data_IF_181308825069
#
_entry.id   IF_181308825069
#
_cell.length_a   1.000
_cell.length_b   1.000
_cell.length_c   1.000
_cell.angle_alpha   90.00
_cell.angle_beta   90.00
_cell.angle_gamma   90.00
#
_symmetry.space_group_name_H-M   'P 1'
#
loop_
_entity.id
_entity.type
_entity.pdbx_description
1 polymer ?
#
# COMPACT_ATOMS: atom_id res chain seq x y z
N UNK A 1 -16.23 -5.78 0.62
CA UNK A 1 -15.25 -5.58 2.15
C UNK A 1 -14.25 -5.10 2.03
N UNK A 2 -13.65 -4.34 2.73
CA UNK A 2 -12.42 -3.33 2.87
C UNK A 2 -11.35 -4.41 2.85
N UNK A 3 -10.22 -4.65 2.06
CA UNK A 3 -9.20 -5.30 2.99
C UNK A 3 -7.94 -4.21 3.69
N UNK A 4 -7.64 -5.16 4.62
CA UNK A 4 -5.85 -5.28 5.09
C UNK A 4 -5.02 -6.12 5.60
N UNK A 5 -3.87 -5.57 5.35
CA UNK A 5 -3.15 -6.81 5.51
C UNK A 5 -2.58 -6.49 6.55
N UNK A 6 -3.03 -5.70 7.61
CA UNK A 6 -2.74 -5.83 8.98
C UNK A 6 -3.11 -7.08 10.01
N UNK A 7 -3.00 -7.42 10.70
CA UNK A 7 -3.10 -8.90 11.38
C UNK A 7 -3.59 -8.63 12.40
N UNK A 8 -3.54 -7.48 12.80
CA UNK A 8 -3.69 -6.63 14.52
C UNK A 8 -5.04 -6.12 14.47
N UNK A 9 -6.21 -6.32 15.09
CA UNK A 9 -7.22 -5.51 14.90
C UNK A 9 -7.95 -5.47 14.17
N UNK A 10 -8.04 -6.69 13.25
CA UNK A 10 -9.00 -6.77 12.11
C UNK A 10 -9.67 -7.82 12.49
N UNK A 11 -11.09 -7.64 12.38
CA UNK A 11 -12.32 -9.01 12.68
C UNK A 11 -13.09 -8.70 11.25
N UNK A 12 -12.72 -10.17 10.57
CA UNK A 12 -13.67 -10.83 9.64
C UNK A 12 -14.74 -11.39 10.01
N UNK A 13 -15.95 -11.33 8.96
CA UNK A 13 -16.79 -11.67 8.95
C UNK A 13 -16.59 -13.70 9.36
N UNK A 14 -16.99 -14.30 10.11
CA UNK A 14 -16.75 -15.85 10.34
C UNK A 14 -17.94 -16.31 9.17
N UNK A 15 -17.61 -16.30 8.27
CA UNK A 15 -17.91 -17.27 7.00
C UNK A 15 -16.73 -17.55 6.21
N UNK A 16 -17.21 -19.05 5.34
CA UNK A 16 -16.26 -19.15 4.56
C UNK A 16 -15.66 -18.47 3.44
N UNK A 17 -16.59 -17.97 2.34
CA UNK A 17 -16.65 -16.89 1.37
C UNK A 17 -15.39 -16.16 2.01
N UNK A 18 -16.42 -15.51 3.15
CA UNK A 18 -14.89 -13.91 3.78
C UNK A 18 -13.36 -14.88 3.75
N UNK A 19 -13.46 -16.02 4.37
CA UNK A 19 -11.79 -16.09 4.58
C UNK A 19 -11.42 -16.47 3.75
N UNK A 20 -11.84 -17.29 2.54
CA UNK A 20 -11.17 -17.78 1.27
C UNK A 20 -10.82 -16.17 0.54
N UNK A 21 -11.81 -15.49 0.53
CA UNK A 21 -11.35 -13.92 -0.21
C UNK A 21 -10.10 -13.57 0.20
N UNK A 22 -9.99 -13.58 2.01
CA UNK A 22 -9.18 -12.74 2.64
C UNK A 22 -7.56 -13.96 2.19
N UNK A 23 -7.94 -15.09 2.15
CA UNK A 23 -6.35 -15.74 1.86
C UNK A 23 -6.33 -15.79 0.60
N UNK A 24 -6.99 -15.95 -0.48
CA UNK A 24 -6.37 -15.18 -1.88
C UNK A 24 -5.63 -14.26 -1.44
N UNK A 25 -6.58 -12.85 -1.09
CA UNK A 25 -5.89 -11.55 -1.50
C UNK A 25 -4.27 -11.88 -0.23
N UNK A 26 -4.20 -12.69 0.44
CA UNK A 26 -2.87 -12.23 1.08
C UNK A 26 -1.98 -13.37 0.62
N UNK A 27 -2.29 -14.02 -0.42
CA UNK A 27 -1.35 -15.01 -1.57
C UNK A 27 -1.16 -14.45 -2.95
N UNK A 28 -1.85 -13.49 -3.29
CA UNK A 28 -2.00 -12.30 -4.28
C UNK A 28 -1.01 -11.09 -4.02
N UNK A 29 -0.85 -10.85 -2.85
CA UNK A 29 -0.09 -9.63 -2.01
C UNK A 29 1.20 -9.88 -1.79
N UNK A 30 1.48 -11.28 -1.42
CA UNK A 30 2.99 -11.88 -0.81
C UNK A 30 3.71 -12.42 -1.55
N UNK A 31 2.86 -12.76 -3.03
CA UNK A 31 3.70 -13.78 -4.05
C UNK A 31 4.20 -13.08 -5.20
N UNK A 32 4.39 -11.79 -4.70
CA UNK A 32 5.15 -10.96 -5.91
C UNK A 32 4.78 -11.29 -6.94
N UNK A 33 3.22 -11.24 -7.62
CA UNK A 33 2.98 -11.36 -8.88
C UNK A 33 2.80 -10.02 -9.93
N UNK A 34 2.76 -10.46 -11.00
CA UNK A 34 2.83 -9.56 -12.28
C UNK A 34 1.86 -7.90 -12.12
N UNK A 35 0.90 -8.28 -10.70
CA UNK A 35 -0.01 -7.09 -10.34
C UNK A 35 0.78 -6.21 -9.30
N UNK A 36 1.92 -6.25 -9.33
CA UNK A 36 2.36 -5.31 -8.13
C UNK A 36 3.98 -4.76 -8.83
N UNK A 37 3.24 -3.68 -8.42
CA UNK A 37 4.06 -2.43 -8.84
C UNK A 37 5.08 -2.04 -7.75
N UNK A 38 6.80 -2.16 -8.22
CA UNK A 38 7.56 -1.71 -6.78
C UNK A 38 8.73 -0.68 -7.19
N UNK A 39 8.48 0.07 -6.76
CA UNK A 39 8.65 1.81 -7.19
C UNK A 39 9.92 2.42 -6.06
N UNK A 40 10.97 2.72 -5.97
CA UNK A 40 11.65 3.57 -5.32
C UNK A 40 11.34 4.94 -5.86
N UNK A 41 11.26 5.90 -5.24
CA UNK A 41 10.99 7.10 -5.97
C UNK A 41 12.24 8.46 -5.43
N UNK A 42 12.62 8.60 -6.55
CA UNK A 42 13.69 9.30 -6.98
C UNK A 42 12.82 11.11 -5.82
N UNK A 43 14.44 12.23 -5.57
CA UNK A 43 14.30 13.36 -5.17
C UNK A 43 12.95 13.71 -6.63
N UNK A 44 11.83 14.56 -6.27
CA UNK A 44 10.71 15.23 -7.49
C UNK A 44 9.96 14.33 -8.06
N UNK A 45 9.97 12.63 -7.60
CA UNK A 45 8.88 12.03 -7.85
C UNK A 45 8.16 12.16 -6.72
N UNK A 46 6.56 11.58 -7.28
CA UNK A 46 5.69 11.73 -6.89
C UNK A 46 4.57 10.21 -7.25
N UNK A 47 3.62 10.05 -6.72
CA UNK A 47 2.62 8.55 -6.97
C UNK A 47 1.58 8.93 -6.98
N UNK A 48 0.57 9.25 -8.18
CA UNK A 48 -1.16 8.96 -8.07
C UNK A 48 -1.65 8.06 -8.22
N UNK A 49 -2.69 7.94 -7.37
CA UNK A 49 -3.07 6.62 -7.50
C UNK A 49 -4.85 6.57 -6.54
N UNK A 50 -5.25 6.20 -7.57
CA UNK A 50 -6.74 5.88 -6.92
C UNK A 50 -7.34 4.74 -5.76
N UNK A 51 -6.12 5.57 -4.89
CA UNK A 51 -6.09 4.62 -3.15
C UNK A 51 -5.87 3.57 -3.23
N UNK A 52 -5.52 2.74 -4.80
CA UNK A 52 -5.04 1.09 -4.47
C UNK A 52 -4.45 0.77 -3.27
N UNK A 53 -4.46 -0.69 -2.72
CA UNK A 53 -3.37 -1.36 -1.93
C UNK A 53 -1.83 -0.94 -1.58
N UNK A 54 -1.08 -0.40 -0.98
CA UNK A 54 -0.25 0.34 -1.12
C UNK A 54 0.65 -0.52 0.27
N UNK A 55 1.69 -0.66 0.44
CA UNK A 55 2.41 -0.37 1.61
C UNK A 55 3.85 0.09 1.03
N UNK A 56 4.89 0.89 2.26
CA UNK A 56 6.14 1.53 1.97
C UNK A 56 6.81 0.05 2.83
N UNK A 57 8.15 -0.03 2.09
CA UNK A 57 9.32 -1.03 3.05
C UNK A 57 10.19 -0.20 4.02
N UNK A 58 11.00 -1.09 5.20
CA UNK A 58 11.27 -0.01 5.70
C UNK A 58 12.78 0.36 4.99
N UNK A 59 12.91 1.86 5.38
CA UNK A 59 14.68 2.13 4.95
C UNK A 59 14.85 2.83 6.16
N UNK A 60 16.24 2.96 5.99
CA UNK A 60 17.41 3.59 6.48
C UNK A 60 17.82 5.11 6.15
N UNK A 61 16.90 5.81 7.27
CA UNK A 61 17.62 7.56 6.35
C UNK A 61 19.16 8.36 6.70
N UNK A 62 19.50 8.91 5.44
CA UNK A 62 20.58 9.37 5.74
C UNK A 62 21.28 10.11 7.08
N UNK A 63 22.68 10.19 7.59
CA UNK A 63 22.68 10.79 8.93
C UNK A 63 22.77 12.58 8.56
N UNK A 64 22.70 12.43 7.50
CA UNK A 64 22.75 14.15 6.33
C UNK A 64 21.09 14.37 6.68
N UNK A 65 20.61 15.45 6.95
CA UNK A 65 18.99 16.06 6.86
C UNK A 65 18.64 16.19 5.75
N UNK A 66 19.28 16.83 4.54
CA UNK A 66 19.15 17.50 3.58
C UNK A 66 18.88 16.13 2.93
N UNK A 67 19.47 14.52 2.53
CA UNK A 67 19.25 13.50 1.92
C UNK A 67 18.20 12.48 2.65
N UNK A 68 17.42 12.79 3.98
CA UNK A 68 16.98 12.17 4.34
C UNK A 68 14.90 12.29 3.76
N UNK A 69 14.34 11.54 4.04
CA UNK A 69 13.30 11.26 2.82
C UNK A 69 11.90 12.08 3.12
N UNK A 70 11.77 12.61 2.82
CA UNK A 70 10.07 13.66 3.03
C UNK A 70 9.21 13.37 1.95
N UNK A 71 8.15 13.27 2.18
CA UNK A 71 7.24 13.13 1.67
C UNK A 71 5.89 13.63 1.75
N UNK A 72 5.05 14.84 0.65
CA UNK A 72 3.84 14.93 1.18
C UNK A 72 2.48 14.01 0.58
N UNK A 73 1.76 13.93 1.70
CA UNK A 73 0.11 13.07 1.00
C UNK A 73 -0.95 13.85 1.04
N UNK A 74 -1.38 14.33 0.69
CA UNK A 74 -3.08 14.70 0.21
C UNK A 74 -3.87 12.99 -0.40
N UNK A 75 -4.53 13.25 0.19
CA UNK A 75 -6.38 12.34 -0.76
C UNK A 75 -7.18 13.13 -0.69
N UNK A 76 -7.96 13.37 -1.63
CA UNK A 76 -9.32 13.47 -2.54
C UNK A 76 -10.21 12.76 -2.43
N UNK A 77 -11.53 13.46 -2.09
CA UNK A 77 -12.66 12.45 -1.69
C UNK A 77 -13.55 12.82 -3.59
N UNK A 78 -12.87 13.14 -4.69
CA UNK A 78 -13.38 13.14 -5.86
C UNK A 78 -11.91 12.94 -6.25
N UNK A 79 -11.99 11.69 -7.88
CA UNK A 79 -11.25 11.62 -8.79
C UNK A 79 -10.53 12.94 -9.10
N UNK A 80 -9.88 12.66 -9.33
CA UNK A 80 -8.91 14.21 -10.08
C UNK A 80 -8.88 13.99 -11.61
N UNK A 81 -9.49 15.06 -12.17
CA UNK A 81 -9.82 14.91 -13.82
C UNK A 81 -8.51 14.67 -14.83
N UNK A 82 -7.88 14.46 -14.39
CA UNK A 82 -6.43 13.95 -15.19
C UNK A 82 -6.79 12.99 -16.25
#
# INVERSE_FOLDING_TARGET
MRYTARKHNVIWKEDTLTHEAVAVLDEILSSSSDLIVRRSLKPGEGLICANVPHRRDAFIDSPRISEQRLMYRGRYTRPLGI
#
